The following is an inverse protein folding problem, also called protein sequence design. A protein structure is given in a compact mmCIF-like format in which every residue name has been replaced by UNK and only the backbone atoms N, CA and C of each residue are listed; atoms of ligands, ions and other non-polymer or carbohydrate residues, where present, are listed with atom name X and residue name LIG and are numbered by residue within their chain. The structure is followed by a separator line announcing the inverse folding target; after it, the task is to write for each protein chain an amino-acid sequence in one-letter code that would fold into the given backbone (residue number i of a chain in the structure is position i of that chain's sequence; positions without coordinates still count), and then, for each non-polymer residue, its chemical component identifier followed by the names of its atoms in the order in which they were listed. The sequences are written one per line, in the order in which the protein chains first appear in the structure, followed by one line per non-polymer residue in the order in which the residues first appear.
data_IF_253358284178
#
_entry.id   IF_253358284178
#
_cell.length_a   1.000
_cell.length_b   1.000
_cell.length_c   1.000
_cell.angle_alpha   90.00
_cell.angle_beta   90.00
_cell.angle_gamma   90.00
#
_symmetry.space_group_name_H-M   'P 1'
#
loop_
_entity.id
_entity.type
_entity.pdbx_description
1 polymer ?
#
# COMPACT_ATOMS: atom_id res chain seq x y z
N UNK A 1 -22.19 14.58 14.71
CA UNK A 1 -22.22 13.27 13.66
C UNK A 1 -21.03 12.28 14.11
N UNK A 2 -20.95 11.27 14.18
CA UNK A 2 -19.49 10.11 14.57
C UNK A 2 -19.65 9.17 13.39
N UNK A 3 -18.41 8.72 13.28
CA UNK A 3 -18.31 7.12 12.62
C UNK A 3 -17.02 6.44 12.89
N UNK A 4 -17.35 5.11 12.28
CA UNK A 4 -16.40 4.47 12.87
C UNK A 4 -16.27 3.09 11.80
N UNK A 5 -15.10 2.65 11.45
CA UNK A 5 -14.18 1.63 10.59
C UNK A 5 -14.15 0.00 11.19
N UNK A 6 -14.50 0.16 12.32
CA UNK A 6 -14.70 -1.21 13.30
C UNK A 6 -15.59 -1.51 13.89
N UNK A 7 -16.68 -1.10 13.92
CA UNK A 7 -17.87 -1.58 14.84
C UNK A 7 -18.33 -0.91 15.88
N UNK A 8 -17.45 0.42 15.88
CA UNK A 8 -17.77 1.59 17.22
C UNK A 8 -16.69 1.20 18.35
N UNK A 9 -15.37 0.52 18.00
CA UNK A 9 -14.63 0.57 19.18
C UNK A 9 -13.73 1.57 18.67
N UNK A 10 -13.42 2.39 17.81
CA UNK A 10 -12.62 3.46 17.41
C UNK A 10 -13.78 4.25 16.72
N UNK A 11 -14.46 5.37 17.41
CA UNK A 11 -15.07 6.59 17.21
C UNK A 11 -14.93 7.94 16.76
N UNK A 12 -14.88 8.24 15.50
CA UNK A 12 -14.18 9.38 14.93
C UNK A 12 -15.07 10.41 14.91
N UNK A 13 -15.29 11.55 15.34
CA UNK A 13 -15.95 13.12 14.84
C UNK A 13 -15.60 13.53 13.63
N UNK A 14 -16.65 14.03 12.77
CA UNK A 14 -17.14 14.38 11.77
C UNK A 14 -16.69 15.73 12.22
N UNK A 15 -15.44 16.87 11.65
CA UNK A 15 -15.79 17.89 11.70
C UNK A 15 -16.05 18.66 10.51
N UNK A 16 -16.30 18.40 8.98
CA UNK A 16 -16.76 18.51 8.05
C UNK A 16 -17.83 17.33 7.31
N UNK A 17 -18.42 18.20 6.32
CA UNK A 17 -19.47 16.99 5.41
C UNK A 17 -18.57 16.95 4.47
N UNK A 18 -17.43 17.28 4.06
CA UNK A 18 -16.70 16.71 2.65
C UNK A 18 -15.27 16.68 3.42
N UNK A 19 -14.48 16.10 3.26
CA UNK A 19 -13.38 15.52 3.65
C UNK A 19 -13.20 14.17 3.28
N UNK A 20 -11.53 13.65 3.91
CA UNK A 20 -11.31 12.50 3.97
C UNK A 20 -11.34 11.18 5.20
N UNK A 21 -11.38 9.99 5.21
CA UNK A 21 -10.84 9.38 6.29
C UNK A 21 -9.74 9.62 7.04
N UNK A 22 -9.92 9.32 7.96
CA UNK A 22 -8.92 9.46 8.97
C UNK A 22 -7.57 8.36 8.29
N UNK A 23 -6.87 9.46 8.06
CA UNK A 23 -5.72 7.78 7.60
C UNK A 23 -4.85 6.89 8.19
N UNK A 24 -4.70 6.80 9.75
CA UNK A 24 -4.00 6.04 10.69
C UNK A 24 -5.16 5.31 10.46
N UNK A 25 -6.30 5.09 10.83
CA UNK A 25 -7.52 4.10 10.84
C UNK A 25 -8.02 3.47 9.42
N UNK A 26 -7.79 4.45 8.62
CA UNK A 26 -7.51 4.04 7.34
C UNK A 26 -6.68 2.85 6.64
N UNK A 27 -5.49 3.07 7.34
CA UNK A 27 -4.42 2.56 6.81
C UNK A 27 -4.16 1.20 7.55
N UNK A 28 -5.05 0.97 8.99
CA UNK A 28 -4.74 0.09 9.83
C UNK A 28 -5.35 -1.09 8.96
N UNK A 29 -6.71 -0.74 8.60
CA UNK A 29 -7.35 -1.87 7.62
C UNK A 29 -6.54 -2.57 7.01
N UNK A 30 -7.18 -4.09 6.55
CA UNK A 30 -6.84 -4.92 5.26
C UNK A 30 -7.80 -4.73 4.41
N UNK A 31 -7.18 -5.56 3.53
CA UNK A 31 -7.75 -4.98 1.95
C UNK A 31 -9.19 -6.05 2.19
N UNK A 32 -10.04 -5.95 1.28
CA UNK A 32 -11.64 -6.56 0.99
C UNK A 32 -12.84 -5.39 1.48
N UNK A 33 -13.67 -6.16 2.06
CA UNK A 33 -15.45 -5.42 2.38
C UNK A 33 -14.20 -4.48 4.18
N UNK A 34 -14.44 -2.97 3.57
CA UNK A 34 -14.49 -1.95 4.58
C UNK A 34 -15.97 -1.62 4.81
N UNK A 35 -16.79 -1.58 6.14
CA UNK A 35 -18.17 -1.36 6.13
C UNK A 35 -17.49 0.67 7.22
N UNK A 36 -18.21 1.56 6.39
CA UNK A 36 -18.24 2.92 7.51
C UNK A 36 -19.70 3.25 8.04
N UNK A 37 -19.73 2.98 9.31
CA UNK A 37 -21.19 3.46 9.81
C UNK A 37 -20.69 5.14 10.55
N UNK A 38 -22.07 5.26 10.13
CA UNK A 38 -22.20 6.78 10.52
C UNK A 38 -23.23 6.98 11.22
N UNK A 39 -22.84 7.78 12.19
CA UNK A 39 -24.06 8.43 13.16
C UNK A 39 -24.43 9.16 13.67
N UNK A 40 -25.88 9.80 14.03
CA UNK A 40 -25.91 11.03 14.21
C UNK A 40 -26.75 10.48 15.76
N UNK A 41 -26.76 11.71 16.59
CA UNK A 41 -27.97 12.14 17.74
C UNK A 41 -28.54 13.28 18.04
N UNK A 42 -29.78 13.04 17.81
CA UNK A 42 -30.47 14.26 18.35
C UNK A 42 -30.51 15.19 19.78
N UNK A 43 -31.09 15.85 19.90
CA UNK A 43 -30.89 16.79 21.23
C UNK A 43 -31.47 15.80 22.17
N UNK A 44 -32.60 14.96 22.02
CA UNK A 44 -33.17 14.56 22.84
C UNK A 44 -32.69 12.74 23.34
N UNK A 45 -31.59 12.77 22.55
CA UNK A 45 -30.31 11.41 22.88
C UNK A 45 -30.56 10.76 22.26
N UNK A 46 -31.67 10.65 21.16
CA UNK A 46 -31.72 9.16 20.03
C UNK A 46 -30.63 8.91 18.93
N UNK A 47 -30.36 8.12 18.81
CA UNK A 47 -28.79 7.77 17.86
C UNK A 47 -29.65 6.69 16.60
N UNK A 48 -29.43 7.35 15.50
CA UNK A 48 -30.01 7.04 14.27
C UNK A 48 -28.23 6.67 13.69
N UNK A 49 -28.35 5.92 12.77
CA UNK A 49 -27.37 5.47 11.92
C UNK A 49 -27.14 4.41 10.52
N UNK A 50 -25.98 5.21 9.83
CA UNK A 50 -26.45 4.67 8.17
C UNK A 50 -25.09 4.10 7.86
N UNK A 51 -24.99 3.11 7.07
CA UNK A 51 -23.89 2.33 6.63
C UNK A 51 -23.68 2.21 4.97
N UNK A 52 -21.99 2.55 5.00
CA UNK A 52 -21.67 2.07 3.43
C UNK A 52 -20.19 1.36 3.20
N UNK A 53 -20.44 0.23 2.18
CA UNK A 53 -19.67 -0.38 2.15
C UNK A 53 -18.46 -0.19 1.07
N UNK A 54 -17.36 -0.63 1.03
CA UNK A 54 -16.65 -0.02 0.32
C UNK A 54 -15.21 -1.29 0.30
N UNK A 55 -14.81 -1.32 -1.20
CA UNK A 55 -13.69 -2.78 -1.35
C UNK A 55 -12.53 -1.78 -1.47
N UNK A 56 -11.71 -2.36 -0.63
CA UNK A 56 -10.75 -1.84 -0.57
C UNK A 56 -9.46 -2.40 -1.07
N UNK A 57 -8.82 -1.99 -2.14
CA UNK A 57 -7.94 -2.78 -2.84
C UNK A 57 -6.46 -1.98 -2.90
N UNK A 58 -5.65 -2.88 -2.05
CA UNK A 58 -3.78 -2.07 -2.71
C UNK A 58 -3.46 -2.98 -4.18
N UNK A 59 -4.02 -1.94 -5.22
CA UNK A 59 -2.69 -1.90 -5.94
C UNK A 59 -1.50 -2.20 -6.00
N UNK A 60 -0.98 -3.52 -5.98
CA UNK A 60 0.58 -3.91 -6.55
C UNK A 60 0.42 -3.24 -7.67
N UNK A 61 1.30 -2.04 -7.88
CA UNK A 61 1.96 -1.54 -8.46
C UNK A 61 3.40 -2.43 -8.67
N UNK A 62 4.05 -3.22 -9.98
CA UNK A 62 4.92 -3.99 -9.95
C UNK A 62 5.76 -3.28 -9.75
N UNK A 63 6.81 -3.94 -8.95
CA UNK A 63 8.14 -3.13 -8.19
C UNK A 63 8.46 -2.74 -10.00
N UNK A 64 9.13 -1.52 -10.17
CA UNK A 64 9.62 -1.26 -11.36
C UNK A 64 9.09 -1.40 -12.67
N UNK A 65 7.98 -0.68 -13.45
CA UNK A 65 7.47 -0.99 -14.83
C UNK A 65 8.54 -0.84 -15.79
N UNK A 66 9.82 -2.29 -16.24
CA UNK A 66 9.87 -2.34 -17.12
C UNK A 66 11.26 -3.81 -17.02
N UNK A 67 11.90 -3.73 -15.80
CA UNK A 67 12.75 -4.68 -15.65
C UNK A 67 13.14 -5.47 -14.23
N UNK A 68 12.68 -6.41 -14.67
CA UNK A 68 12.90 -8.06 -13.21
C UNK A 68 14.52 -7.33 -12.51
N UNK A 69 14.56 -7.31 -11.45
CA UNK A 69 15.32 -7.10 -11.06
C UNK A 69 16.61 -8.30 -10.63
N UNK A 70 16.14 -9.02 -10.98
CA UNK A 70 17.17 -10.60 -11.09
C UNK A 70 17.55 -10.25 -12.57
N UNK A 71 16.82 -10.25 -13.31
CA UNK A 71 17.63 -9.99 -14.62
C UNK A 71 18.52 -8.88 -14.89
N UNK A 72 18.48 -7.64 -14.07
CA UNK A 72 19.51 -6.48 -13.75
C UNK A 72 20.40 -7.29 -12.95
N UNK A 73 20.61 -8.26 -11.79
CA UNK A 73 21.52 -8.91 -11.21
C UNK A 73 22.70 -10.26 -11.66
N UNK A 74 21.38 -10.74 -12.99
CA UNK A 74 22.41 -11.63 -13.65
C UNK A 74 22.87 -10.66 -14.76
N UNK A 75 22.90 -9.67 -15.38
CA UNK A 75 23.03 -8.90 -16.54
C UNK A 75 24.63 -8.69 -15.73
N UNK A 76 24.75 -8.24 -14.69
CA UNK A 76 26.00 -7.56 -13.75
C UNK A 76 27.22 -8.71 -13.45
N UNK A 77 26.35 -9.69 -13.01
CA UNK A 77 27.12 -11.03 -12.82
C UNK A 77 27.69 -11.46 -14.69
N UNK A 78 26.95 -11.64 -15.41
CA UNK A 78 27.54 -11.97 -16.83
C UNK A 78 28.86 -10.90 -17.14
N UNK A 79 28.61 -9.51 -17.18
CA UNK A 79 29.38 -8.76 -17.05
C UNK A 79 30.94 -8.85 -16.45
N UNK A 80 30.67 -8.90 -15.20
CA UNK A 80 31.44 -9.09 -14.35
C UNK A 80 32.95 -10.73 -14.39
N UNK A 81 31.83 -11.37 -15.04
CA UNK A 81 32.69 -12.94 -15.39
C UNK A 81 33.33 -12.27 -17.04
N UNK A 82 32.81 -11.96 -17.92
CA UNK A 82 33.39 -11.24 -19.41
C UNK A 82 34.55 -10.67 -18.44
N UNK A 83 34.89 -9.60 -17.38
CA UNK A 83 35.89 -8.58 -17.74
C UNK A 83 36.75 -9.33 -16.76
N UNK A 84 36.45 -10.58 -15.82
CA UNK A 84 37.60 -11.21 -15.54
C UNK A 84 38.22 -12.27 -16.85
N UNK A 85 36.98 -13.04 -17.43
CA UNK A 85 37.94 -13.19 -18.34
C UNK A 85 39.18 -12.86 -19.71
N UNK A 86 38.60 -11.57 -19.69
CA UNK A 86 39.36 -11.05 -20.16
C UNK A 86 40.87 -9.92 -19.70
N UNK A 87 40.40 -9.98 -18.58
CA UNK A 87 41.85 -10.29 -18.08
C UNK A 87 42.69 -11.09 -17.66
N UNK A 88 42.13 -12.19 -17.96
CA UNK A 88 43.34 -13.81 -17.57
C UNK A 88 43.40 -14.06 -19.04
N UNK A 89 42.62 -14.07 -20.05
CA UNK A 89 43.60 -13.96 -21.58
C UNK A 89 44.54 -12.80 -21.90
N UNK A 90 44.16 -11.52 -21.55
CA UNK A 90 45.45 -10.79 -22.07
C UNK A 90 46.63 -11.25 -21.03
N UNK A 91 46.93 -11.94 -19.93
CA UNK A 91 47.88 -12.50 -19.32
C UNK A 91 48.47 -13.31 -20.04
N UNK A 92 47.57 -14.02 -20.37
CA UNK A 92 48.36 -14.96 -20.99
C UNK A 92 48.94 -15.07 -22.29
N UNK A 93 48.51 -14.18 -23.20
CA UNK A 93 49.03 -14.05 -24.40
C UNK A 93 50.47 -13.16 -24.22
N UNK A 94 50.95 -12.54 -22.88
CA UNK A 94 51.77 -11.76 -22.35
C UNK A 94 53.16 -12.99 -21.97
N UNK A 95 52.86 -13.91 -22.04
CA UNK A 95 54.01 -14.43 -22.04
C UNK A 95 54.33 -15.73 -22.72
#
# INVERSE_FOLDING_TARGET
MWYTLDDGLHNITISSFVGVIHQLEWSSLLEGHVTIKFFANDTVGNVGYEEVIFIKEINLEPAIPGFNITTIFFLFIVISLIIVYLRKKKVIEKR
#
